data_IF_030581006630
#
_entry.id   IF_030581006630
#
_cell.length_a   1.000
_cell.length_b   1.000
_cell.length_c   1.000
_cell.angle_alpha   90.00
_cell.angle_beta   90.00
_cell.angle_gamma   90.00
#
_symmetry.space_group_name_H-M   'P 1'
#
loop_
_entity.id
_entity.type
_entity.pdbx_description
1 polymer ?
#
# COMPACT_ATOMS: atom_id res chain seq x y z
N UNK A 1 -0.22 -25.00 -13.59
CA UNK A 1 -0.25 -23.32 -13.23
C UNK A 1 0.08 -22.80 -12.18
N UNK A 2 0.39 -21.25 -12.48
CA UNK A 2 1.15 -20.55 -10.86
C UNK A 2 0.12 -20.31 -10.20
N UNK A 3 0.72 -19.99 -8.74
CA UNK A 3 -0.20 -19.95 -7.83
C UNK A 3 0.54 -18.13 -7.60
N UNK A 4 -0.08 -17.36 -6.96
CA UNK A 4 0.29 -15.85 -6.47
C UNK A 4 -0.37 -16.29 -4.99
N UNK A 5 0.88 -15.74 -4.01
CA UNK A 5 0.79 -15.24 -2.60
C UNK A 5 0.52 -13.89 -2.71
N UNK A 6 -0.77 -13.41 -1.77
CA UNK A 6 -0.68 -11.88 -2.12
C UNK A 6 -0.75 -11.57 -0.10
N UNK A 7 -0.47 -10.18 -0.34
CA UNK A 7 0.31 -9.94 1.23
C UNK A 7 -0.70 -8.48 1.45
N UNK A 8 -1.36 -7.77 2.35
CA UNK A 8 -1.88 -6.80 2.15
C UNK A 8 -1.14 -5.97 3.27
N UNK A 9 -0.78 -4.78 3.14
CA UNK A 9 -0.04 -4.13 4.50
C UNK A 9 -1.08 -2.71 4.25
N UNK A 10 -1.46 -2.20 5.59
CA UNK A 10 -1.90 -1.17 5.57
C UNK A 10 -1.45 0.36 6.14
N UNK A 11 -0.98 1.37 5.41
CA UNK A 11 -0.33 2.55 5.86
C UNK A 11 -1.51 3.56 6.42
N UNK A 12 -1.50 3.57 7.74
CA UNK A 12 -2.02 4.77 8.21
C UNK A 12 -1.67 5.78 7.73
N UNK A 13 -3.30 7.25 7.84
CA UNK A 13 -2.85 8.28 6.88
C UNK A 13 -2.79 9.35 8.29
N UNK A 14 -1.54 10.49 8.37
CA UNK A 14 -2.39 10.83 9.70
C UNK A 14 -3.25 11.78 9.32
N UNK A 15 -4.01 12.25 10.17
CA UNK A 15 -5.02 13.23 9.93
C UNK A 15 -4.74 14.79 9.75
N UNK A 16 -4.82 15.19 8.99
CA UNK A 16 -4.36 16.27 7.94
C UNK A 16 -3.71 16.26 6.81
N UNK A 17 -3.63 15.21 6.63
CA UNK A 17 -2.33 14.70 5.60
C UNK A 17 -2.26 15.57 4.53
N UNK A 18 -1.31 15.90 4.17
CA UNK A 18 -1.13 17.01 3.32
C UNK A 18 -0.29 16.21 1.88
N UNK A 19 -0.37 16.97 0.66
CA UNK A 19 0.13 16.42 -0.59
C UNK A 19 1.97 16.27 -0.27
N UNK A 20 2.65 17.04 0.36
CA UNK A 20 3.71 17.51 0.96
C UNK A 20 4.19 16.46 2.09
N UNK A 21 3.34 15.68 2.12
CA UNK A 21 3.46 14.31 3.40
C UNK A 21 4.47 13.50 2.70
N UNK A 22 5.63 12.71 3.45
CA UNK A 22 6.62 11.72 2.56
C UNK A 22 6.17 10.84 2.03
N UNK A 23 5.45 10.66 0.86
CA UNK A 23 4.99 9.40 0.27
C UNK A 23 6.20 8.47 0.06
N UNK A 24 7.68 8.86 0.67
CA UNK A 24 8.45 8.13 1.27
C UNK A 24 8.62 6.81 2.00
N UNK A 25 7.24 7.37 2.95
CA UNK A 25 7.60 6.04 3.83
C UNK A 25 6.31 4.84 3.30
N UNK A 26 5.78 5.09 2.17
CA UNK A 26 4.88 3.74 1.68
C UNK A 26 5.82 3.41 0.28
N UNK A 27 6.59 4.32 0.00
CA UNK A 27 7.81 3.97 -1.22
C UNK A 27 8.43 2.99 -0.80
N UNK A 28 9.08 3.01 0.88
CA UNK A 28 10.16 3.02 1.45
C UNK A 28 9.50 1.14 1.38
N UNK A 29 8.64 1.26 2.01
CA UNK A 29 7.73 -0.38 2.27
C UNK A 29 7.69 -0.94 0.88
N UNK A 30 7.34 -0.12 -0.17
CA UNK A 30 7.32 -0.88 -1.39
C UNK A 30 8.91 -1.52 -1.77
N UNK A 31 10.11 -0.89 -1.47
CA UNK A 31 10.86 -0.95 -2.15
C UNK A 31 12.04 -2.23 -0.92
N UNK A 32 10.73 -2.23 -0.09
CA UNK A 32 11.30 -3.56 1.31
C UNK A 32 10.92 -4.93 0.77
N UNK A 33 9.61 -4.28 0.34
CA UNK A 33 9.18 -5.85 0.02
C UNK A 33 9.45 -6.36 -1.39
N UNK A 34 9.82 -5.43 -2.04
CA UNK A 34 10.38 -5.84 -3.66
C UNK A 34 12.07 -6.71 -3.26
N UNK A 35 12.91 -5.98 -2.19
CA UNK A 35 13.44 -7.10 -2.18
C UNK A 35 13.39 -8.86 -1.18
N UNK A 36 12.25 -8.68 -1.06
CA UNK A 36 11.90 -10.04 -0.84
C UNK A 36 11.07 -10.97 -2.02
N UNK A 37 11.00 -10.47 -3.00
CA UNK A 37 10.13 -10.88 -4.15
C UNK A 37 8.76 -9.90 -4.58
N UNK A 38 8.35 -9.60 -3.71
CA UNK A 38 6.71 -9.00 -3.36
C UNK A 38 6.76 -8.08 -4.71
N UNK A 39 6.17 -7.96 -5.06
CA UNK A 39 5.70 -6.74 -5.92
C UNK A 39 4.57 -6.57 -5.97
N UNK A 40 4.48 -4.95 -6.30
CA UNK A 40 2.67 -4.52 -5.82
C UNK A 40 2.01 -3.89 -7.05
N UNK A 41 0.95 -5.01 -6.50
CA UNK A 41 -0.01 -5.22 -7.14
C UNK A 41 -0.91 -4.06 -7.72
N UNK A 42 -1.50 -3.97 -6.21
CA UNK A 42 -1.92 -2.66 -6.45
C UNK A 42 -2.52 -1.55 -5.06
N UNK A 43 -3.16 -0.36 -4.85
CA UNK A 43 -3.20 0.42 -3.89
C UNK A 43 -4.61 0.92 -3.75
N UNK A 44 -5.16 0.61 -2.52
CA UNK A 44 -6.57 0.62 -2.15
C UNK A 44 -6.41 1.93 -1.54
N UNK A 45 -7.61 2.98 -1.58
CA UNK A 45 -8.04 3.87 -1.11
C UNK A 45 -9.33 4.13 -0.77
N UNK A 46 -9.58 3.45 0.79
CA UNK A 46 -11.24 3.95 0.77
C UNK A 46 -11.45 5.44 0.90
N UNK A 47 -12.74 5.43 -0.05
CA UNK A 47 -13.49 6.97 -0.14
C UNK A 47 -13.86 7.15 0.88
N UNK A 48 -13.14 8.32 2.12
CA UNK A 48 -14.67 8.76 3.28
C UNK A 48 -15.26 9.58 2.87
N UNK A 49 -16.37 9.20 3.09
CA UNK A 49 -17.79 10.00 3.20
C UNK A 49 -17.69 10.95 3.61
N UNK A 50 -17.99 12.54 2.64
CA UNK A 50 -18.06 13.76 3.57
C UNK A 50 -17.34 14.40 3.90
N UNK A 51 -15.80 13.70 3.77
CA UNK A 51 -15.03 14.77 4.05
C UNK A 51 -13.74 14.67 2.83
N UNK A 52 -13.56 14.03 2.21
CA UNK A 52 -12.63 14.22 1.40
C UNK A 52 -11.01 13.45 1.57
N UNK A 53 -11.55 13.21 2.87
CA UNK A 53 -9.61 12.43 3.58
C UNK A 53 -10.20 11.04 3.69
N UNK A 54 -8.78 10.63 3.67
CA UNK A 54 -8.39 9.20 3.47
C UNK A 54 -7.52 8.86 4.70
N UNK A 55 -8.03 7.83 5.62
CA UNK A 55 -7.12 7.78 6.84
C UNK A 55 -6.07 6.73 6.83
N UNK A 56 -6.37 6.26 5.45
CA UNK A 56 -5.06 5.00 5.33
C UNK A 56 -5.52 4.50 3.51
N UNK A 57 -4.07 3.87 3.48
CA UNK A 57 -4.00 3.12 2.02
C UNK A 57 -3.78 1.77 2.63
N UNK A 58 -4.33 0.97 1.47
CA UNK A 58 -3.29 -0.89 1.41
C UNK A 58 -2.97 -0.94 0.63
N UNK A 59 -1.51 -1.38 0.58
CA UNK A 59 -0.91 -1.79 -0.38
C UNK A 59 -0.84 -3.12 -0.49
N UNK A 60 -1.53 -3.65 -1.86
CA UNK A 60 -1.29 -5.17 -1.85
C UNK A 60 -0.35 -5.59 -2.90
N UNK A 61 0.71 -6.51 -2.23
CA UNK A 61 1.64 -7.35 -3.28
C UNK A 61 1.36 -8.49 -3.16
N UNK A 62 2.02 -9.01 -4.12
CA UNK A 62 1.47 -9.96 -4.94
C UNK A 62 3.07 -11.18 -5.22
N UNK A 63 3.23 -12.17 -5.19
CA UNK A 63 4.21 -12.90 -5.87
C UNK A 63 3.87 -14.27 -5.76
N UNK A 64 4.75 -15.12 -7.25
CA UNK A 64 4.34 -16.41 -7.20
C UNK A 64 4.83 -17.27 -5.91
N UNK A 65 3.83 -18.16 -5.60
CA UNK A 65 3.67 -19.00 -5.33
C UNK A 65 4.61 -20.16 -5.32
N UNK A 66 5.41 -20.75 -4.71
CA UNK A 66 6.37 -22.00 -5.40
C UNK A 66 5.74 -23.16 -4.88
#
# INVERSE_FOLDING_TARGET
MTRYEYKFVRVELKSGWRTDTPKADYHQIVEDHAKEGWRLFQIFAPQMSGTGWVSFIELIFERPRV
#
